data_IF_226007052913
#
_entry.id   IF_226007052913
#
_cell.length_a   1.000
_cell.length_b   1.000
_cell.length_c   1.000
_cell.angle_alpha   90.00
_cell.angle_beta   90.00
_cell.angle_gamma   90.00
#
_symmetry.space_group_name_H-M   'P 1'
#
loop_
_entity.id
_entity.type
_entity.pdbx_description
1 polymer ?
#
# COMPACT_ATOMS: atom_id res chain seq x y z
N UNK A 1 -23.86 3.96 34.91
CA UNK A 1 -22.55 3.52 35.85
C UNK A 1 -21.90 2.55 35.27
N UNK A 2 -22.69 1.70 35.45
CA UNK A 2 -21.88 0.28 35.26
C UNK A 2 -21.61 -0.18 33.83
N UNK A 3 -22.50 0.07 33.33
CA UNK A 3 -22.40 -0.22 31.66
C UNK A 3 -22.17 0.96 30.88
N UNK A 4 -21.84 2.69 31.35
CA UNK A 4 -20.72 2.84 30.48
C UNK A 4 -18.99 2.92 31.00
N UNK A 5 -18.36 1.93 31.51
CA UNK A 5 -17.59 1.37 31.57
C UNK A 5 -17.43 0.31 30.94
N UNK A 6 -18.26 -0.68 30.88
CA UNK A 6 -17.89 -1.72 29.69
C UNK A 6 -17.91 -1.39 28.77
N UNK A 7 -18.96 -0.04 28.36
CA UNK A 7 -19.02 0.43 26.64
C UNK A 7 -17.38 1.28 26.49
N UNK A 8 -16.81 1.65 27.38
CA UNK A 8 -15.57 2.17 27.31
C UNK A 8 -14.36 1.13 27.06
N UNK A 9 -14.32 -0.08 27.68
CA UNK A 9 -13.10 -1.22 27.86
C UNK A 9 -13.59 -1.65 26.54
N UNK A 10 -15.22 -1.71 25.91
CA UNK A 10 -15.22 -2.72 24.63
C UNK A 10 -14.87 -1.99 23.67
N UNK A 11 -14.69 -0.54 24.10
CA UNK A 11 -14.19 0.76 22.77
C UNK A 11 -12.89 0.50 22.66
N UNK A 12 -12.11 0.47 24.01
CA UNK A 12 -10.55 0.34 24.24
C UNK A 12 -10.35 -0.94 23.43
N UNK A 13 -10.76 -2.09 24.05
CA UNK A 13 -10.43 -3.47 22.86
C UNK A 13 -10.47 -3.65 21.56
N UNK A 14 -12.01 -2.91 21.04
CA UNK A 14 -11.87 -2.86 19.77
C UNK A 14 -11.27 -2.15 18.91
N UNK A 15 -10.41 -0.98 19.43
CA UNK A 15 -9.38 -0.04 18.37
C UNK A 15 -8.51 -0.59 18.60
N UNK A 16 -7.73 -1.51 19.60
CA UNK A 16 -6.60 -2.25 19.90
C UNK A 16 -6.95 -3.68 19.01
N UNK A 17 -7.64 -3.96 18.85
CA UNK A 17 -7.60 -5.38 17.98
C UNK A 17 -7.75 -4.96 16.37
N UNK A 18 -8.43 -4.11 16.11
CA UNK A 18 -8.18 -3.38 14.79
C UNK A 18 -7.24 -3.09 14.20
N UNK A 19 -6.00 -2.67 15.22
CA UNK A 19 -4.81 -2.02 14.96
C UNK A 19 -3.60 -3.69 14.76
N UNK A 20 -4.10 -4.09 15.94
CA UNK A 20 -2.84 -4.94 16.59
C UNK A 20 -3.28 -6.76 15.18
N UNK A 21 -4.42 -6.98 14.82
CA UNK A 21 -4.49 -7.98 14.34
C UNK A 21 -4.45 -7.85 12.74
N UNK A 22 -4.12 -6.75 11.73
CA UNK A 22 -3.85 -6.96 10.45
C UNK A 22 -2.15 -6.71 10.77
N UNK A 23 -1.54 -6.24 11.72
CA UNK A 23 -0.29 -6.47 12.03
C UNK A 23 0.57 -7.86 12.30
N UNK A 24 -0.26 -8.76 13.36
CA UNK A 24 -0.25 -9.66 13.65
C UNK A 24 -0.24 -10.63 12.14
N UNK A 25 -1.51 -10.80 11.53
CA UNK A 25 -1.59 -11.11 10.19
C UNK A 25 -0.73 -11.11 8.71
N UNK A 26 -0.15 -9.76 8.76
CA UNK A 26 0.82 -9.41 8.62
C UNK A 26 2.21 -9.64 8.41
N UNK A 27 2.70 -9.74 9.57
CA UNK A 27 3.84 -10.31 10.12
C UNK A 27 3.72 -12.07 9.66
N UNK A 28 2.68 -12.54 10.10
CA UNK A 28 2.34 -14.13 9.98
C UNK A 28 2.63 -14.34 8.60
N UNK A 29 1.59 -13.77 7.47
CA UNK A 29 2.03 -14.25 6.43
C UNK A 29 3.48 -14.08 5.40
N UNK A 30 4.10 -12.68 6.29
CA UNK A 30 5.79 -12.57 5.91
C UNK A 30 6.53 -13.95 6.20
N UNK A 31 6.52 -14.31 7.68
CA UNK A 31 7.15 -14.98 8.14
C UNK A 31 6.42 -16.35 7.12
N UNK A 32 5.45 -17.03 6.85
CA UNK A 32 4.92 -18.03 6.30
C UNK A 32 5.48 -18.29 4.81
N UNK A 33 5.39 -17.15 4.56
CA UNK A 33 5.88 -16.90 3.00
C UNK A 33 7.72 -17.10 2.41
N UNK A 34 8.09 -16.52 3.63
CA UNK A 34 9.57 -16.78 3.61
C UNK A 34 10.30 -18.42 4.15
N UNK A 35 9.41 -18.63 4.83
CA UNK A 35 9.57 -20.47 5.08
C UNK A 35 9.55 -21.35 4.43
N UNK A 36 8.08 -20.95 3.38
CA UNK A 36 7.88 -21.85 2.21
C UNK A 36 8.93 -21.62 0.96
N UNK A 37 9.25 -20.27 0.35
CA UNK A 37 10.59 -20.43 0.15
C UNK A 37 12.01 -20.82 0.26
N UNK A 38 12.18 -20.89 1.29
CA UNK A 38 13.35 -21.81 2.28
C UNK A 38 13.32 -23.27 1.93
N UNK A 39 12.11 -23.57 2.15
CA UNK A 39 12.10 -24.94 2.18
C UNK A 39 11.69 -25.90 1.10
N UNK A 40 11.12 -25.27 -0.29
CA UNK A 40 11.25 -25.28 -1.55
C UNK A 40 12.92 -25.64 -2.08
N UNK A 41 13.42 -24.34 -1.94
CA UNK A 41 14.87 -24.54 -2.33
C UNK A 41 15.88 -25.83 -1.38
N UNK A 42 15.87 -26.22 -0.36
CA UNK A 42 15.84 -26.86 0.87
C UNK A 42 15.60 -28.41 -0.51
N UNK A 43 14.25 -28.64 -0.57
CA UNK A 43 13.54 -29.67 -1.33
C UNK A 43 14.73 -30.00 -2.57
N UNK A 44 14.91 -28.92 -2.77
CA UNK A 44 15.54 -28.91 -4.59
C UNK A 44 16.75 -29.57 -4.61
N UNK A 45 17.68 -29.10 -3.64
CA UNK A 45 19.25 -29.29 -3.17
C UNK A 45 19.16 -30.79 -2.93
N UNK A 46 17.64 -31.72 -1.87
CA UNK A 46 18.11 -32.39 -1.54
C UNK A 46 17.86 -33.72 -2.54
N UNK A 47 17.26 -33.09 -3.39
CA UNK A 47 16.76 -33.97 -4.74
C UNK A 47 18.55 -33.64 -5.74
N UNK A 48 19.29 -32.72 -5.66
CA UNK A 48 20.00 -33.15 -6.65
C UNK A 48 20.17 -32.01 -7.75
N UNK A 49 18.88 -30.94 -7.61
CA UNK A 49 18.42 -29.79 -8.05
C UNK A 49 19.16 -28.74 -7.91
N UNK A 50 19.77 -27.92 -8.38
CA UNK A 50 20.34 -26.92 -8.55
C UNK A 50 18.95 -25.43 -7.74
N UNK A 51 19.36 -24.91 -7.07
CA UNK A 51 18.10 -24.14 -7.08
C UNK A 51 17.86 -22.84 -7.77
N UNK A 52 17.39 -22.39 -8.49
CA UNK A 52 17.54 -21.30 -9.57
C UNK A 52 17.90 -20.39 -8.45
N UNK A 53 18.93 -19.46 -9.07
CA UNK A 53 19.56 -18.54 -8.53
C UNK A 53 18.26 -17.44 -8.31
N UNK A 54 18.05 -16.85 -7.24
CA UNK A 54 17.99 -15.16 -7.13
C UNK A 54 18.59 -14.29 -8.17
N UNK A 55 18.13 -14.58 -9.55
CA UNK A 55 18.82 -13.89 -10.27
C UNK A 55 18.16 -12.23 -9.80
N UNK A 56 19.41 -11.45 -9.55
CA UNK A 56 19.21 -10.40 -8.92
C UNK A 56 18.30 -9.96 -9.73
N UNK A 57 16.81 -9.48 -8.78
CA UNK A 57 15.74 -9.23 -9.27
C UNK A 57 16.07 -7.88 -9.94
N UNK A 58 15.74 -8.04 -11.52
CA UNK A 58 16.66 -6.57 -12.21
C UNK A 58 15.92 -5.53 -11.43
N UNK A 59 16.32 -4.45 -11.26
CA UNK A 59 15.39 -3.73 -9.54
C UNK A 59 14.12 -3.38 -10.68
N UNK A 60 13.20 -4.02 -10.28
CA UNK A 60 12.02 -3.96 -11.27
C UNK A 60 11.30 -2.50 -10.97
N UNK A 61 11.72 -2.35 -12.50
CA UNK A 61 11.84 -0.66 -12.82
C UNK A 61 10.44 -0.36 -12.90
N UNK A 62 9.69 -1.48 -13.17
CA UNK A 62 8.00 -1.43 -12.92
C UNK A 62 7.34 -1.03 -11.26
N UNK A 63 8.65 -1.84 -10.51
CA UNK A 63 7.95 -1.65 -9.02
C UNK A 63 8.26 -0.26 -8.16
N UNK A 64 9.33 0.38 -8.98
CA UNK A 64 9.71 1.33 -8.51
C UNK A 64 8.82 2.94 -9.12
N UNK A 65 8.64 2.37 -10.17
CA UNK A 65 7.81 3.36 -10.61
C UNK A 65 6.38 3.53 -10.04
N UNK A 66 5.73 2.01 -10.10
CA UNK A 66 4.63 2.59 -9.24
C UNK A 66 4.57 3.04 -7.71
N UNK A 67 5.82 2.78 -7.13
CA UNK A 67 5.48 3.85 -5.71
C UNK A 67 5.50 5.06 -5.89
N UNK A 68 6.69 5.88 -7.53
CA UNK A 68 7.04 7.12 -7.81
C UNK A 68 5.65 8.06 -8.04
N UNK A 69 4.86 6.98 -9.14
CA UNK A 69 3.52 7.67 -9.30
C UNK A 69 2.66 7.85 -8.24
N UNK A 70 2.52 6.92 -7.60
CA UNK A 70 1.76 6.76 -5.86
C UNK A 70 2.19 8.34 -5.26
N UNK A 71 3.35 8.81 -5.08
CA UNK A 71 4.11 9.81 -4.28
C UNK A 71 3.67 10.91 -4.74
N UNK A 72 4.19 10.88 -6.16
CA UNK A 72 3.75 11.92 -6.82
C UNK A 72 2.00 12.47 -6.88
N UNK A 73 1.23 11.38 -7.27
CA UNK A 73 -0.38 11.64 -6.87
C UNK A 73 -0.74 12.17 -5.78
N UNK A 74 -0.18 11.54 -4.53
CA UNK A 74 -0.19 12.17 -3.33
C UNK A 74 0.13 13.46 -2.90
N UNK A 75 1.31 13.86 -3.43
CA UNK A 75 2.02 15.17 -3.12
C UNK A 75 0.75 16.56 -3.57
N UNK A 76 0.36 15.83 -5.34
CA UNK A 76 0.06 16.79 -5.96
C UNK A 76 -1.94 16.57 -4.95
N UNK A 77 -2.23 15.86 -5.01
CA UNK A 77 -3.49 15.48 -4.34
C UNK A 77 -3.65 16.72 -2.77
N UNK A 78 -2.24 16.25 -1.95
CA UNK A 78 -2.64 16.86 -0.41
C UNK A 78 -2.16 18.46 -0.95
N UNK A 79 -1.22 18.98 -1.59
CA UNK A 79 -1.03 20.04 -2.19
C UNK A 79 -2.30 20.92 -2.92
N UNK A 80 -2.76 20.84 -3.62
CA UNK A 80 -4.16 21.06 -4.34
C UNK A 80 -5.33 21.15 -3.44
N UNK A 81 -5.58 20.23 -2.55
CA UNK A 81 -6.43 20.01 -1.50
C UNK A 81 -6.52 21.19 -0.55
N UNK A 82 -5.52 21.15 -0.19
CA UNK A 82 -4.87 22.71 0.79
C UNK A 82 -5.05 24.18 0.29
N UNK A 83 -4.56 23.71 -1.24
CA UNK A 83 -5.17 25.32 -1.61
C UNK A 83 -6.36 25.64 -1.99
N UNK A 84 -7.23 24.52 -2.39
CA UNK A 84 -8.58 24.71 -1.79
C UNK A 84 -9.45 25.35 -1.10
N UNK A 85 -8.84 24.19 0.08
CA UNK A 85 -9.61 25.14 1.43
C UNK A 85 -9.15 26.28 1.93
N UNK A 86 -7.89 26.95 2.03
CA UNK A 86 -7.70 27.93 1.97
C UNK A 86 -8.47 29.03 0.67
N UNK A 87 -8.41 29.01 -0.48
CA UNK A 87 -9.10 29.46 -1.23
C UNK A 87 -10.82 29.72 -0.78
N UNK A 88 -11.10 28.61 -0.56
CA UNK A 88 -12.96 28.88 0.17
C UNK A 88 -13.05 29.02 1.48
N UNK A 89 -11.74 29.57 2.07
CA UNK A 89 -12.45 29.99 3.72
C UNK A 89 -13.24 28.49 4.55
N UNK A 90 -12.91 27.35 4.04
CA UNK A 90 -13.59 26.78 4.69
C UNK A 90 -13.38 26.17 6.29
N UNK A 91 -14.09 25.67 6.90
CA UNK A 91 -13.87 25.56 8.33
C UNK A 91 -12.90 24.01 8.75
N UNK A 92 -12.63 23.78 9.28
CA UNK A 92 -11.67 23.10 9.79
C UNK A 92 -12.28 21.40 9.47
N UNK A 93 -13.94 21.52 9.83
CA UNK A 93 -14.78 20.14 9.70
C UNK A 93 -14.96 19.51 8.27
N UNK A 94 -14.78 21.29 7.23
CA UNK A 94 -15.13 20.95 5.82
C UNK A 94 -13.91 20.95 4.75
N UNK A 95 -12.97 21.01 5.76
CA UNK A 95 -11.66 21.24 5.13
C UNK A 95 -11.26 19.60 5.09
N UNK A 96 -11.60 19.36 5.98
CA UNK A 96 -11.57 17.39 5.81
C UNK A 96 -12.34 17.05 4.74
N UNK A 97 -13.61 17.52 4.74
CA UNK A 97 -14.14 16.80 3.64
C UNK A 97 -13.58 17.27 2.04
N UNK A 98 -13.15 18.17 2.01
CA UNK A 98 -12.56 18.51 0.75
C UNK A 98 -11.14 18.11 0.75
N UNK A 99 -10.53 17.78 1.31
CA UNK A 99 -8.58 17.48 1.29
C UNK A 99 -8.74 15.91 0.98
N UNK A 100 -9.92 15.14 1.23
CA UNK A 100 -10.06 13.78 1.70
C UNK A 100 -10.45 13.17 -0.06
N UNK A 101 -11.59 13.60 -1.10
CA UNK A 101 -11.76 13.42 -2.19
C UNK A 101 -10.26 13.93 -3.02
N UNK A 102 -9.92 15.21 -2.64
CA UNK A 102 -9.15 15.60 -3.86
C UNK A 102 -8.06 14.52 -3.94
N UNK A 103 -7.04 14.26 -2.35
CA UNK A 103 -6.54 13.31 -2.27
C UNK A 103 -6.82 11.83 -2.90
N UNK A 104 -8.20 11.18 -2.95
CA UNK A 104 -8.45 10.10 -3.69
C UNK A 104 -8.28 10.34 -5.04
N UNK A 105 -9.18 11.38 -5.65
CA UNK A 105 -8.99 11.68 -6.91
C UNK A 105 -7.70 11.65 -7.72
N UNK A 106 -6.54 12.34 -7.17
CA UNK A 106 -5.53 12.27 -7.69
C UNK A 106 -4.85 10.93 -7.70
N UNK A 107 -4.92 10.32 -6.36
CA UNK A 107 -4.11 8.87 -6.39
C UNK A 107 -5.01 8.12 -6.93
N UNK A 108 -6.56 8.45 -7.96
CA UNK A 108 -7.00 7.50 -8.63
C UNK A 108 -6.20 7.61 -10.19
N UNK A 109 -5.70 9.55 -10.71
CA UNK A 109 -5.42 9.43 -11.81
C UNK A 109 -3.86 9.04 -11.85
N UNK A 110 -3.11 9.00 -10.57
CA UNK A 110 -1.73 8.44 -10.41
C UNK A 110 -2.04 7.14 -11.26
N UNK A 111 -2.78 6.69 -10.31
CA UNK A 111 -2.54 4.91 -10.83
C UNK A 111 -3.07 4.65 -12.49
N UNK A 112 -4.55 5.52 -13.40
CA UNK A 112 -4.31 5.57 -14.37
C UNK A 112 -2.96 5.37 -15.49
N UNK A 113 -2.29 7.09 -14.87
CA UNK A 113 -1.07 6.91 -15.63
C UNK A 113 0.17 5.66 -15.71
N UNK A 114 0.13 5.74 -14.57
CA UNK A 114 0.53 4.00 -14.22
C UNK A 114 0.46 2.79 -14.96
N UNK A 115 -1.15 2.51 -15.13
CA UNK A 115 -1.72 1.65 -16.07
C UNK A 115 -1.03 1.81 -17.53
N UNK A 116 -1.28 3.44 -17.97
CA UNK A 116 -1.26 3.06 -19.34
C UNK A 116 0.76 3.12 -19.68
N UNK A 117 1.39 3.44 -18.77
CA UNK A 117 3.11 3.83 -18.98
C UNK A 117 2.91 2.30 -18.83
N UNK A 118 2.68 1.48 -17.78
CA UNK A 118 3.01 -0.18 -18.04
C UNK A 118 2.48 -0.50 -18.88
N UNK A 119 1.58 -0.25 -19.57
CA UNK A 119 0.97 -1.11 -21.06
C UNK A 119 1.74 -0.68 -22.29
N UNK A 120 2.27 0.20 -21.85
CA UNK A 120 3.32 1.01 -23.22
C UNK A 120 4.67 0.55 -23.10
N UNK A 121 5.04 0.19 -21.73
CA UNK A 121 6.15 -1.04 -21.48
C UNK A 121 6.18 -2.50 -22.10
N UNK A 122 4.99 -2.75 -21.86
CA UNK A 122 4.89 -4.36 -21.98
C UNK A 122 4.90 -4.30 -23.54
N UNK A 123 4.45 -3.75 -24.26
CA UNK A 123 4.12 -3.06 -25.83
C UNK A 123 5.54 -3.36 -26.52
N UNK A 124 6.85 -2.86 -25.64
CA UNK A 124 8.30 -2.45 -26.55
C UNK A 124 9.16 -3.59 -26.19
N UNK A 125 9.32 -4.76 -25.43
CA UNK A 125 9.26 -6.02 -25.10
C UNK A 125 9.07 -6.97 -26.20
N UNK A 126 7.77 -6.70 -26.57
CA UNK A 126 7.48 -7.97 -27.79
C UNK A 126 8.14 -8.06 -29.19
N UNK A 127 8.97 -6.90 -29.03
CA UNK A 127 9.44 -6.51 -30.37
C UNK A 127 10.90 -6.40 -30.70
#
# INVERSE_FOLDING_TARGET
MMNDIFGSVIAIVAILSAIALPIGLGVYFALRTANYKHNERMEMIKQGLIPPSDDKEIPNRLKTLKNATLLIGLGLGVGIGIVIVKSFNLNEDEGFWAIAPTVLLFLGISHLIYFFMSKKYNETEED
#
